data_IF_888705268769
#
_entry.id   IF_888705268769
#
_cell.length_a   1.000
_cell.length_b   1.000
_cell.length_c   1.000
_cell.angle_alpha   90.00
_cell.angle_beta   90.00
_cell.angle_gamma   90.00
#
_symmetry.space_group_name_H-M   'P 1'
#
loop_
_entity.id
_entity.type
_entity.pdbx_description
1 polymer ?
#
# COMPACT_ATOMS: atom_id res chain seq x y z
N UNK A 1 -10.03 -0.94 -7.14
CA UNK A 1 -11.39 -1.58 -7.77
C UNK A 1 -12.34 -0.25 -7.54
N UNK A 2 -12.61 0.23 -8.32
CA UNK A 2 -13.69 1.71 -8.38
C UNK A 2 -15.00 1.43 -8.32
N UNK A 3 -15.51 0.36 -8.63
CA UNK A 3 -16.58 -0.42 -8.71
C UNK A 3 -17.17 -0.99 -7.45
N UNK A 4 -16.82 -1.20 -6.77
CA UNK A 4 -17.28 -2.06 -5.47
C UNK A 4 -17.99 -1.59 -4.54
N UNK A 5 -18.27 -0.39 -4.76
CA UNK A 5 -19.18 1.06 -3.72
C UNK A 5 -20.97 0.26 -3.80
N UNK A 6 -21.38 0.29 -2.99
CA UNK A 6 -22.82 0.09 -2.49
C UNK A 6 -23.52 0.68 -4.09
N UNK A 7 -23.63 1.65 -4.44
CA UNK A 7 -24.39 1.93 -5.85
C UNK A 7 -23.97 1.22 -6.77
N UNK A 8 -22.78 0.32 -7.43
CA UNK A 8 -22.76 -0.09 -8.54
C UNK A 8 -23.16 -2.11 -7.90
N UNK A 9 -24.02 -2.52 -6.81
CA UNK A 9 -24.24 -3.45 -6.25
C UNK A 9 -25.86 -3.38 -7.35
N UNK A 10 -25.95 -4.76 -7.70
CA UNK A 10 -26.82 -5.07 -9.13
C UNK A 10 -28.16 -4.80 -8.07
N UNK A 11 -28.55 -4.72 -6.61
CA UNK A 11 -29.81 -4.80 -5.53
C UNK A 11 -30.33 -3.50 -5.31
N UNK A 12 -28.94 -2.33 -5.99
CA UNK A 12 -29.34 -1.27 -6.18
C UNK A 12 -30.06 -0.48 -7.25
N UNK A 13 -29.60 -1.51 -8.39
CA UNK A 13 -29.92 -1.25 -9.52
C UNK A 13 -31.55 -1.48 -10.30
N UNK A 14 -31.51 -0.59 -10.66
CA UNK A 14 -33.43 -0.55 -11.55
C UNK A 14 -33.02 -1.70 -12.78
N UNK A 15 -33.78 -2.87 -12.49
CA UNK A 15 -33.35 -3.81 -13.96
C UNK A 15 -34.64 -4.16 -14.41
N UNK A 16 -34.84 -3.96 -15.75
CA UNK A 16 -35.90 -4.62 -16.28
C UNK A 16 -35.79 -5.31 -17.85
N UNK A 17 -36.51 -6.23 -18.03
CA UNK A 17 -36.08 -7.58 -18.94
C UNK A 17 -34.72 -8.17 -18.92
N UNK A 18 -33.73 -7.88 -17.81
CA UNK A 18 -32.77 -8.44 -17.82
C UNK A 18 -31.59 -7.30 -18.18
N UNK A 19 -32.12 -5.91 -18.81
CA UNK A 19 -30.97 -5.09 -18.49
C UNK A 19 -31.00 -3.84 -17.46
N UNK A 20 -29.66 -3.52 -17.08
CA UNK A 20 -29.95 -2.63 -16.11
C UNK A 20 -29.78 -1.06 -16.84
N UNK A 21 -30.62 0.08 -15.75
CA UNK A 21 -30.29 1.58 -16.41
C UNK A 21 -29.47 2.05 -15.71
N UNK A 22 -28.92 2.86 -16.70
CA UNK A 22 -27.48 4.02 -16.59
C UNK A 22 -28.00 4.88 -16.75
N UNK A 23 -27.37 5.67 -15.87
CA UNK A 23 -27.44 7.66 -16.62
C UNK A 23 -26.22 7.39 -17.45
N UNK A 24 -25.87 8.67 -18.01
CA UNK A 24 -24.79 8.93 -19.14
C UNK A 24 -23.29 8.85 -18.11
N UNK A 25 -23.87 9.55 -16.94
CA UNK A 25 -22.77 9.61 -16.27
C UNK A 25 -21.68 7.92 -15.57
N UNK A 26 -22.77 6.99 -15.66
CA UNK A 26 -22.71 6.05 -15.15
C UNK A 26 -22.61 5.12 -15.99
N UNK A 27 -22.50 5.15 -17.47
CA UNK A 27 -22.11 4.41 -18.61
C UNK A 27 -20.46 5.46 -18.72
N UNK A 28 -20.46 6.32 -18.65
CA UNK A 28 -19.03 7.11 -19.24
C UNK A 28 -17.94 6.58 -17.87
N UNK A 29 -18.44 5.87 -16.46
CA UNK A 29 -17.88 5.81 -15.50
C UNK A 29 -17.54 4.23 -15.88
N UNK A 30 -18.73 3.51 -16.22
CA UNK A 30 -17.99 1.80 -16.36
C UNK A 30 -17.19 2.05 -17.43
N UNK A 31 -17.38 2.83 -18.95
CA UNK A 31 -16.54 3.02 -20.40
C UNK A 31 -14.84 3.12 -19.23
N UNK A 32 -15.04 4.43 -18.56
CA UNK A 32 -13.62 4.52 -18.23
C UNK A 32 -13.04 3.37 -17.54
N UNK A 33 -13.41 3.01 -16.63
CA UNK A 33 -12.87 1.67 -15.95
C UNK A 33 -12.25 0.45 -17.16
N UNK A 34 -12.89 0.14 -18.02
CA UNK A 34 -13.10 -0.72 -19.29
C UNK A 34 -11.92 -0.14 -19.74
N UNK A 35 -11.36 0.78 -20.23
CA UNK A 35 -10.49 1.64 -20.89
C UNK A 35 -9.07 1.32 -20.15
N UNK A 36 -9.62 1.68 -18.76
CA UNK A 36 -8.41 1.39 -17.67
C UNK A 36 -7.62 0.29 -17.62
N UNK A 37 -8.70 -0.96 -17.54
CA UNK A 37 -8.38 -2.65 -17.81
C UNK A 37 -7.94 -3.04 -18.70
N UNK A 38 -8.13 -2.39 -20.12
CA UNK A 38 -7.08 -3.00 -21.39
C UNK A 38 -6.11 -2.24 -21.17
N UNK A 39 -5.68 -0.79 -20.84
CA UNK A 39 -4.85 -0.67 -20.51
C UNK A 39 -3.47 -1.30 -19.93
N UNK A 40 -4.07 -1.59 -18.48
CA UNK A 40 -3.68 -2.27 -17.57
C UNK A 40 -3.07 -3.38 -18.32
N UNK A 41 -3.97 -4.10 -18.44
CA UNK A 41 -3.93 -5.79 -19.40
C UNK A 41 -2.44 -5.54 -20.39
N UNK A 42 -2.57 -4.35 -21.24
CA UNK A 42 -1.23 -4.31 -22.27
C UNK A 42 0.11 -3.87 -21.01
N UNK A 43 0.03 -3.49 -20.33
CA UNK A 43 1.37 -3.46 -19.32
C UNK A 43 1.74 -4.52 -18.62
N UNK A 44 0.69 -5.61 -18.49
CA UNK A 44 1.14 -7.03 -18.72
C UNK A 44 2.12 -7.85 -19.20
N UNK A 45 1.97 -7.82 -20.64
CA UNK A 45 2.91 -8.04 -22.09
C UNK A 45 4.27 -8.13 -20.98
N UNK A 46 4.63 -9.97 -21.39
CA UNK A 46 5.99 -9.91 -21.05
C UNK A 46 7.01 -9.25 -22.00
N UNK A 47 6.98 -8.53 -23.25
CA UNK A 47 7.71 -8.37 -24.52
C UNK A 47 7.10 -6.50 -24.81
N UNK A 48 7.86 -5.89 -24.33
CA UNK A 48 7.73 -4.31 -24.77
C UNK A 48 7.59 -4.51 -26.66
N UNK A 49 7.01 -3.73 -27.18
CA UNK A 49 6.72 -3.16 -28.66
C UNK A 49 7.62 -2.77 -28.89
N UNK A 50 8.59 -2.48 -30.11
CA UNK A 50 9.77 -1.77 -30.73
C UNK A 50 8.50 -0.43 -30.59
N UNK A 51 8.93 0.70 -29.79
CA UNK A 51 8.64 2.21 -30.20
C UNK A 51 9.48 2.98 -31.22
N UNK A 52 9.23 3.82 -31.41
CA UNK A 52 10.05 4.61 -32.33
C UNK A 52 10.86 5.20 -31.60
N UNK A 53 12.19 5.43 -31.76
CA UNK A 53 13.25 6.06 -31.26
C UNK A 53 13.17 7.03 -30.10
N UNK A 54 12.34 8.53 -31.14
CA UNK A 54 11.92 9.49 -30.22
C UNK A 54 11.19 8.90 -28.65
N UNK A 55 10.17 7.60 -29.28
CA UNK A 55 9.44 7.81 -27.43
C UNK A 55 10.90 7.14 -26.45
N UNK A 56 11.51 6.30 -26.75
CA UNK A 56 12.45 5.87 -26.11
C UNK A 56 13.10 6.48 -25.34
N UNK A 57 13.77 7.82 -26.34
CA UNK A 57 14.61 8.55 -25.46
C UNK A 57 13.93 9.57 -24.74
N UNK A 58 13.03 9.99 -25.04
CA UNK A 58 12.28 10.74 -23.85
C UNK A 58 11.45 10.31 -23.04
N UNK A 59 11.48 8.74 -22.91
CA UNK A 59 11.04 8.53 -21.80
C UNK A 59 11.89 8.21 -20.57
N UNK A 60 13.81 7.16 -21.27
CA UNK A 60 15.12 7.87 -21.06
C UNK A 60 15.54 9.09 -20.30
N UNK A 61 14.75 10.79 -20.80
CA UNK A 61 15.00 11.58 -20.10
C UNK A 61 13.89 11.54 -18.69
N UNK A 62 12.62 11.41 -19.22
CA UNK A 62 11.85 11.66 -17.89
C UNK A 62 11.96 10.67 -16.80
N UNK A 63 12.91 9.26 -17.18
CA UNK A 63 13.24 8.52 -16.31
C UNK A 63 14.74 9.30 -15.64
N UNK A 64 15.37 9.95 -15.97
CA UNK A 64 16.78 10.46 -15.79
C UNK A 64 16.18 11.76 -14.78
N UNK A 65 15.14 12.77 -14.86
CA UNK A 65 14.57 13.55 -14.38
C UNK A 65 13.94 13.45 -12.99
N UNK A 66 13.04 11.77 -13.21
CA UNK A 66 12.57 11.44 -11.64
C UNK A 66 13.58 10.68 -11.15
N UNK A 67 14.43 10.39 -11.32
CA UNK A 67 16.06 9.83 -10.57
C UNK A 67 15.80 10.89 -9.90
N UNK A 68 16.57 12.45 -10.96
CA UNK A 68 17.43 13.52 -9.59
C UNK A 68 16.14 13.84 -9.14
N UNK A 69 14.77 14.40 -9.04
CA UNK A 69 13.84 15.12 -8.35
C UNK A 69 13.12 14.31 -7.08
N UNK A 70 13.44 12.92 -7.59
CA UNK A 70 12.30 12.07 -6.54
C UNK A 70 13.24 10.60 -5.87
N UNK A 71 14.70 10.61 -6.21
CA UNK A 71 15.38 9.73 -5.90
C UNK A 71 14.97 7.81 -6.59
N UNK A 72 16.29 7.90 -6.96
CA UNK A 72 16.17 6.24 -7.29
C UNK A 72 15.39 5.48 -6.74
N UNK A 73 15.66 5.06 -5.44
CA UNK A 73 14.84 4.57 -4.32
C UNK A 73 13.23 4.75 -4.02
N UNK A 74 12.94 5.60 -4.83
CA UNK A 74 11.58 6.06 -4.19
C UNK A 74 10.84 5.97 -5.31
N UNK A 75 11.41 5.86 -7.05
CA UNK A 75 11.11 5.24 -8.29
C UNK A 75 10.83 3.75 -8.25
N UNK A 76 11.92 3.08 -8.11
CA UNK A 76 11.87 1.43 -8.01
C UNK A 76 10.79 1.42 -7.19
N UNK A 77 10.20 2.06 -6.32
CA UNK A 77 9.23 1.66 -5.15
C UNK A 77 9.86 0.30 -4.05
N UNK A 78 8.88 -0.32 -3.75
CA UNK A 78 9.18 -1.18 -2.80
C UNK A 78 8.68 -2.51 -3.86
N UNK A 79 9.41 -4.16 -3.21
CA UNK A 79 9.43 -4.98 -3.75
C UNK A 79 7.76 -5.59 -3.86
N UNK A 80 7.61 -6.23 -4.80
CA UNK A 80 6.34 -6.52 -5.22
C UNK A 80 5.32 -7.59 -4.15
N UNK A 81 6.67 -8.51 -3.99
CA UNK A 81 6.30 -9.52 -2.62
C UNK A 81 7.00 -9.08 -1.36
N UNK A 82 6.19 -8.78 -0.04
CA UNK A 82 6.54 -8.22 1.37
C UNK A 82 7.99 -9.08 2.03
N UNK A 83 8.72 -8.84 2.05
CA UNK A 83 9.74 -9.50 2.55
C UNK A 83 10.48 -9.04 4.17
N UNK A 84 9.90 -9.90 5.11
CA UNK A 84 9.74 -9.65 6.35
C UNK A 84 11.14 -10.06 6.72
N UNK A 85 12.02 -10.96 6.40
CA UNK A 85 13.22 -10.53 6.86
C UNK A 85 14.21 -8.92 6.73
N UNK A 86 13.54 -7.72 5.41
CA UNK A 86 14.14 -6.76 5.52
C UNK A 86 13.24 -5.64 6.74
N UNK A 87 12.07 -6.50 7.48
CA UNK A 87 11.39 -5.22 8.58
C UNK A 87 12.52 -4.94 9.32
N UNK A 88 12.68 -3.70 9.90
CA UNK A 88 13.14 -3.21 11.05
C UNK A 88 12.77 -3.37 11.60
N UNK A 89 13.99 -3.75 12.84
CA UNK A 89 13.97 -4.14 14.31
C UNK A 89 12.61 -3.70 15.12
N UNK A 90 12.24 -2.44 14.96
CA UNK A 90 10.76 -1.60 15.60
C UNK A 90 9.68 -2.87 15.10
N UNK A 91 9.86 -2.92 13.77
CA UNK A 91 8.44 -3.51 13.35
C UNK A 91 8.38 -5.04 13.22
N UNK A 92 9.38 -5.30 13.53
CA UNK A 92 9.69 -7.05 14.00
C UNK A 92 9.33 -7.50 15.20
N UNK A 93 9.24 -6.59 15.71
CA UNK A 93 9.02 -6.56 17.37
C UNK A 93 7.44 -6.52 17.16
N UNK A 94 6.66 -5.54 16.64
CA UNK A 94 5.38 -5.06 16.81
C UNK A 94 4.40 -6.13 16.03
N UNK A 95 5.32 -6.94 14.70
CA UNK A 95 4.55 -7.81 14.18
C UNK A 95 4.62 -9.56 15.14
N UNK A 96 5.80 -9.60 15.15
CA UNK A 96 5.93 -10.80 16.14
C UNK A 96 5.08 -10.56 17.31
N UNK A 97 4.56 -9.34 18.04
CA UNK A 97 3.74 -8.84 19.04
C UNK A 97 2.01 -9.46 18.68
N UNK A 98 1.33 -9.13 17.18
CA UNK A 98 0.79 -9.02 17.11
C UNK A 98 0.24 -10.61 16.43
N UNK A 99 1.34 -11.67 16.24
CA UNK A 99 0.93 -13.04 15.65
C UNK A 99 1.08 -13.32 16.98
N UNK A 100 1.60 -12.96 17.88
CA UNK A 100 1.50 -13.92 19.27
C UNK A 100 0.29 -13.47 20.44
N UNK A 101 -0.83 -12.70 19.75
CA UNK A 101 -1.72 -12.46 20.28
C UNK A 101 -1.31 -11.20 21.66
N UNK A 102 -0.03 -10.48 21.77
CA UNK A 102 0.07 -10.15 22.76
C UNK A 102 0.20 -8.78 22.53
N UNK A 103 -0.68 -8.24 23.07
CA UNK A 103 -1.15 -6.29 23.19
C UNK A 103 -0.39 -5.52 22.58
N UNK A 104 -0.65 -4.68 21.83
CA UNK A 104 -0.24 -3.36 20.93
C UNK A 104 -0.39 -1.89 21.63
N UNK A 105 -0.10 -1.26 21.87
CA UNK A 105 -0.12 0.25 22.05
C UNK A 105 -0.91 0.84 21.13
N UNK A 106 -1.85 1.98 21.11
CA UNK A 106 -2.61 2.59 20.09
C UNK A 106 -1.36 3.06 18.98
N UNK A 107 -0.35 3.29 19.20
CA UNK A 107 0.80 4.02 18.49
C UNK A 107 1.44 2.81 17.75
N UNK A 108 1.36 1.67 18.75
CA UNK A 108 2.29 0.44 17.79
C UNK A 108 1.02 -0.39 16.92
N UNK A 109 0.34 -0.13 17.22
CA UNK A 109 -0.96 -0.82 15.89
C UNK A 109 -1.42 0.60 15.05
N UNK A 110 -0.85 1.77 15.07
CA UNK A 110 -1.29 2.73 14.11
C UNK A 110 0.22 2.45 13.56
N UNK A 111 1.59 2.35 13.83
CA UNK A 111 2.72 1.93 13.33
C UNK A 111 2.87 1.14 12.56
N UNK A 112 2.39 0.02 13.28
CA UNK A 112 2.61 -1.38 12.34
C UNK A 112 1.54 -1.20 10.65
N UNK A 113 0.11 -0.73 10.77
CA UNK A 113 -0.98 -0.80 9.75
C UNK A 113 -0.09 0.17 9.03
N UNK A 114 0.07 1.31 9.26
CA UNK A 114 0.73 2.15 8.60
C UNK A 114 2.00 1.90 7.74
N UNK A 115 2.70 1.12 8.65
CA UNK A 115 3.91 0.38 7.68
C UNK A 115 3.81 -0.34 6.85
N UNK A 116 2.51 -1.49 6.87
CA UNK A 116 2.55 -2.79 6.31
C UNK A 116 2.00 -2.17 4.99
N UNK A 117 1.05 -0.90 5.17
CA UNK A 117 0.16 -0.67 3.91
C UNK A 117 0.84 -0.09 3.01
N UNK A 118 1.71 0.84 3.33
CA UNK A 118 3.04 1.52 2.57
C UNK A 118 4.13 0.85 1.90
N UNK A 119 4.28 -0.94 2.50
CA UNK A 119 4.90 -1.66 1.99
C UNK A 119 4.32 -2.18 0.74
N UNK A 120 3.27 -2.10 0.63
CA UNK A 120 2.38 -2.95 -0.65
C UNK A 120 1.13 -3.61 0.25
N UNK A 121 1.43 -4.35 1.41
CA UNK A 121 0.63 -5.25 2.23
C UNK A 121 -1.08 -5.02 1.75
N UNK A 122 -2.22 -5.83 1.54
CA UNK A 122 -3.53 -5.12 1.21
C UNK A 122 -4.45 -5.30 2.72
N UNK A 123 -5.19 -4.60 2.64
CA UNK A 123 -5.95 -3.66 3.87
C UNK A 123 -6.39 -5.05 4.05
N UNK A 124 -7.45 -5.96 3.63
CA UNK A 124 -7.67 -7.45 4.30
C UNK A 124 -6.70 -7.98 4.99
N UNK A 125 -5.59 -8.11 4.27
CA UNK A 125 -4.41 -8.95 5.30
C UNK A 125 -3.95 -8.47 6.10
N UNK A 126 -3.96 -6.87 6.15
CA UNK A 126 -3.60 -6.50 7.15
C UNK A 126 -4.73 -6.18 8.55
N UNK A 127 -5.65 -6.57 8.19
CA UNK A 127 -7.42 -6.89 9.34
C UNK A 127 -7.01 -8.21 9.52
N UNK A 128 -6.21 -9.03 8.84
CA UNK A 128 -6.72 -10.25 9.54
C UNK A 128 -5.35 -10.85 10.74
N UNK A 129 -4.37 -9.36 10.30
CA UNK A 129 -3.46 -10.07 11.55
C UNK A 129 -4.07 -9.48 12.91
N UNK A 130 -5.16 -8.78 13.33
CA UNK A 130 -5.28 -7.99 14.16
C UNK A 130 -6.82 -9.30 14.56
N UNK A 131 -7.27 -9.72 13.89
CA UNK A 131 -8.17 -11.20 14.35
C UNK A 131 -8.19 -11.81 15.43
N UNK A 132 -7.14 -11.81 15.79
CA UNK A 132 -6.38 -12.76 17.20
C UNK A 132 -6.41 -11.48 18.50
N UNK A 133 -7.11 -10.53 18.28
CA UNK A 133 -7.20 -9.77 19.63
C UNK A 133 -8.34 -9.92 20.46
N UNK A 134 -8.38 -10.13 21.99
CA UNK A 134 -9.49 -10.03 22.51
C UNK A 134 -10.40 -8.99 22.30
N UNK A 135 -9.75 -8.04 21.94
CA UNK A 135 -10.42 -6.51 21.69
C UNK A 135 -11.04 -6.67 20.41
N UNK A 136 -11.08 -7.19 19.57
CA UNK A 136 -10.84 -7.51 18.15
C UNK A 136 -12.61 -7.06 17.58
N UNK A 137 -13.00 -5.73 16.96
CA UNK A 137 -13.94 -5.85 16.47
C UNK A 137 -13.98 -5.39 15.22
N UNK A 138 -14.55 -6.18 14.22
CA UNK A 138 -14.20 -6.37 12.72
C UNK A 138 -14.59 -4.73 12.25
N UNK A 139 -15.30 -4.73 12.28
CA UNK A 139 -15.97 -3.17 11.99
C UNK A 139 -15.15 -2.03 11.91
N UNK A 140 -15.13 -1.65 13.43
CA UNK A 140 -14.14 -0.97 14.08
C UNK A 140 -12.33 -1.11 13.16
N UNK A 141 -11.72 -2.20 13.44
CA UNK A 141 -10.99 -2.19 12.37
C UNK A 141 -10.25 -2.32 10.88
N UNK A 142 -11.74 -2.66 10.52
CA UNK A 142 -11.35 -2.28 8.96
C UNK A 142 -11.99 -0.90 8.27
N UNK A 143 -12.65 -0.29 9.54
CA UNK A 143 -12.68 1.07 8.89
C UNK A 143 -10.94 2.12 9.30
N UNK A 144 -10.55 1.65 10.48
CA UNK A 144 -9.35 2.03 10.85
C UNK A 144 -8.25 1.94 9.85
N UNK A 145 -8.19 0.75 9.37
CA UNK A 145 -7.37 0.20 8.08
C UNK A 145 -7.41 0.73 7.22
N UNK A 146 -8.60 0.92 6.92
CA UNK A 146 -9.07 1.59 5.26
C UNK A 146 -9.04 3.04 5.35
N UNK A 147 -9.20 3.62 6.41
CA UNK A 147 -8.51 5.01 6.93
C UNK A 147 -7.22 5.48 6.64
N UNK A 148 -6.39 4.74 7.55
CA UNK A 148 -4.99 4.84 7.48
C UNK A 148 -4.43 4.67 5.46
N UNK A 149 -4.89 3.48 4.85
CA UNK A 149 -4.73 3.17 3.44
C UNK A 149 -5.35 4.50 2.72
N UNK A 150 -6.40 5.56 2.91
CA UNK A 150 -6.54 6.18 2.20
C UNK A 150 -7.63 5.71 1.24
N UNK A 151 -8.53 4.56 1.59
CA UNK A 151 -9.55 4.32 1.21
C UNK A 151 -10.60 4.38 1.76
N UNK A 152 -10.95 5.65 2.52
CA UNK A 152 -11.79 5.96 3.50
C UNK A 152 -11.69 7.19 3.56
N UNK A 153 -12.91 8.09 3.97
CA UNK A 153 -12.65 9.61 4.54
C UNK A 153 -12.07 10.36 3.81
N UNK A 154 -11.14 11.26 4.12
CA UNK A 154 -10.19 12.35 3.39
C UNK A 154 -9.70 12.18 2.24
N UNK A 155 -9.24 10.23 2.40
CA UNK A 155 -8.62 10.10 1.17
C UNK A 155 -6.99 10.03 0.96
N UNK A 156 -6.65 10.57 2.48
CA UNK A 156 -5.62 10.76 2.82
C UNK A 156 -4.57 9.18 3.35
N UNK A 157 -4.07 9.21 2.35
CA UNK A 157 -3.13 8.09 2.68
C UNK A 157 -1.94 8.36 4.32
N UNK A 158 -1.74 7.67 5.41
CA UNK A 158 -1.08 7.87 6.13
C UNK A 158 0.31 7.49 6.01
N UNK A 159 1.13 7.85 6.09
CA UNK A 159 2.72 7.80 6.37
C UNK A 159 3.18 6.90 7.69
N UNK A 160 4.28 5.88 7.78
CA UNK A 160 4.46 5.72 9.09
C UNK A 160 5.54 6.66 9.60
N UNK A 161 5.35 6.82 11.33
CA UNK A 161 6.06 7.84 11.89
C UNK A 161 7.15 7.41 11.82
N UNK A 162 7.86 8.46 11.78
CA UNK A 162 9.73 8.88 12.03
C UNK A 162 10.36 7.97 13.22
N UNK A 163 11.69 7.70 12.92
CA UNK A 163 11.62 7.17 13.62
C UNK A 163 11.78 7.73 15.32
N UNK A 164 12.58 9.04 15.27
CA UNK A 164 11.87 9.67 16.18
C UNK A 164 10.98 9.88 16.93
N UNK A 165 9.81 10.16 16.40
CA UNK A 165 8.44 9.56 17.18
C UNK A 165 8.33 8.44 17.55
N UNK A 166 9.14 7.54 16.96
CA UNK A 166 8.72 5.71 17.21
C UNK A 166 9.34 6.17 18.52
N UNK A 167 10.82 6.64 18.79
CA UNK A 167 11.42 6.53 20.13
C UNK A 167 11.11 7.27 20.88
N UNK A 168 10.39 8.85 20.60
CA UNK A 168 9.69 9.22 21.89
C UNK A 168 8.46 8.30 22.56
N UNK A 169 7.48 7.13 21.92
CA UNK A 169 6.59 6.62 21.73
C UNK A 169 6.74 4.88 22.59
N UNK A 170 8.22 5.01 22.34
CA UNK A 170 8.83 3.63 22.93
C UNK A 170 8.46 2.74 22.07
N UNK A 171 8.48 2.65 20.83
CA UNK A 171 8.00 1.67 19.95
C UNK A 171 9.27 1.72 19.21
N UNK A 172 10.06 2.14 19.37
CA UNK A 172 11.58 2.02 18.47
C UNK A 172 12.29 0.89 19.43
N UNK A 173 12.78 -0.03 19.01
CA UNK A 173 13.14 -1.24 20.34
C UNK A 173 14.44 -1.87 19.29
N UNK A 174 15.76 -1.51 19.90
CA UNK A 174 16.87 -2.51 19.79
C UNK A 174 17.15 -2.05 18.20
N UNK A 175 17.25 -0.86 18.29
CA UNK A 175 18.37 -0.31 17.20
C UNK A 175 19.27 -1.05 16.51
N UNK A 176 19.43 -1.40 15.02
CA UNK A 176 21.02 -1.94 14.76
C UNK A 176 22.36 -1.20 14.13
N UNK A 177 22.52 -1.01 13.29
CA UNK A 177 23.71 -0.41 12.08
C UNK A 177 22.63 0.17 11.33
N UNK A 178 21.93 -0.11 10.89
CA UNK A 178 20.84 0.01 9.21
C UNK A 178 19.90 1.54 10.15
N UNK A 179 19.55 0.96 11.44
CA UNK A 179 18.88 2.22 12.44
C UNK A 179 19.54 4.01 12.20
N UNK A 180 20.65 3.12 12.49
CA UNK A 180 22.03 3.91 13.19
C UNK A 180 22.07 5.47 11.73
N UNK A 181 22.15 4.96 10.30
CA UNK A 181 21.99 5.16 9.15
C UNK A 181 20.69 6.35 8.63
N UNK A 182 19.77 5.92 9.26
CA UNK A 182 18.41 6.35 8.50
C UNK A 182 17.74 6.84 9.64
N UNK A 183 16.77 7.60 9.22
CA UNK A 183 15.39 7.84 10.01
C UNK A 183 14.24 7.37 9.74
N UNK A 184 14.32 6.58 8.83
CA UNK A 184 12.48 6.34 8.88
C UNK A 184 12.61 4.27 8.25
N UNK A 185 11.59 4.02 9.28
CA UNK A 185 11.05 2.75 8.72
C UNK A 185 10.90 2.33 7.74
N UNK A 186 9.95 3.01 6.80
CA UNK A 186 10.35 2.85 5.29
C UNK A 186 11.84 2.33 4.63
N UNK A 187 13.16 3.83 4.98
CA UNK A 187 13.64 4.25 4.66
C UNK A 187 14.54 2.79 4.73
N UNK A 188 14.77 2.25 6.21
CA UNK A 188 15.01 0.94 6.57
C UNK A 188 14.54 0.09 5.46
N UNK A 189 13.53 -0.53 5.13
CA UNK A 189 12.46 -1.78 4.58
C UNK A 189 13.48 -1.19 3.31
N UNK A 190 13.10 -0.34 2.54
CA UNK A 190 14.05 -0.44 0.85
C UNK A 190 15.92 -0.78 1.32
N UNK A 191 16.53 -0.90 2.27
CA UNK A 191 17.90 -0.38 2.40
C UNK A 191 17.78 -2.23 2.59
N UNK A 192 17.62 -2.52 3.31
CA UNK A 192 17.64 -3.70 3.52
C UNK A 192 17.12 -4.71 2.96
N UNK A 193 15.87 -4.88 1.84
CA UNK A 193 15.37 -5.36 1.05
C UNK A 193 16.41 -5.54 -0.55
N UNK A 194 17.19 -4.32 -0.35
CA UNK A 194 18.39 -4.38 -1.76
C UNK A 194 19.17 -5.12 -1.16
N UNK A 195 20.00 -5.48 -0.31
CA UNK A 195 20.88 -6.10 0.15
C UNK A 195 20.94 -7.32 0.45
N UNK A 196 19.39 -7.91 0.81
CA UNK A 196 19.41 -9.48 0.67
C UNK A 196 19.22 -10.14 -0.93
N UNK A 197 19.91 -11.45 -0.32
CA UNK A 197 19.89 -11.97 -1.78
C UNK A 197 18.52 -11.90 -2.55
N UNK A 198 18.94 -12.37 -3.68
CA UNK A 198 17.33 -12.66 -4.50
C UNK A 198 16.76 -13.52 -4.75
#
# INVERSE_FOLDING_TARGET
THLRSGKWKLVNRILYKGNVYLTRNEAARLLSEEVRRHIEKRLEAKDTPKFPPKIIELANKIKQLSIEKIGKAEMEGFPKKIVQAAFPPCIKNLYKAITSGRHLSHIGRFTLTSFLVNIGMPSENVIELFKNFSDYNERMTRYQVEHIAGERGSRTRYTTPKCDTLKTHGVCTNPDEICKKIRHPLAYYRRKSKSLPK
#
